data_IF_964211768052
#
_entry.id   IF_964211768052
#
_cell.length_a   1.000
_cell.length_b   1.000
_cell.length_c   1.000
_cell.angle_alpha   90.00
_cell.angle_beta   90.00
_cell.angle_gamma   90.00
#
_symmetry.space_group_name_H-M   'P 1'
#
loop_
_entity.id
_entity.type
_entity.pdbx_description
1 polymer ?
#
# COMPACT_ATOMS: atom_id res chain seq x y z
N UNK A 1 -25.14 53.41 26.96
CA UNK A 1 -23.92 52.59 28.11
C UNK A 1 -24.15 51.19 27.63
N UNK A 2 -25.30 50.32 28.03
CA UNK A 2 -25.24 48.98 27.81
C UNK A 2 -25.16 48.33 26.62
N UNK A 3 -26.26 49.00 25.64
CA UNK A 3 -26.25 48.47 24.06
C UNK A 3 -24.78 48.23 22.97
N UNK A 4 -24.22 49.25 23.71
CA UNK A 4 -22.29 49.60 23.10
C UNK A 4 -21.50 48.77 23.62
N UNK A 5 -21.55 48.24 24.93
CA UNK A 5 -20.24 47.22 25.17
C UNK A 5 -21.43 45.67 24.94
N UNK A 6 -22.54 45.09 24.64
CA UNK A 6 -22.90 44.52 24.39
C UNK A 6 -22.63 44.08 22.36
N UNK A 7 -22.36 45.28 21.83
CA UNK A 7 -22.22 45.46 20.58
C UNK A 7 -20.53 44.85 20.61
N UNK A 8 -19.81 45.09 21.10
CA UNK A 8 -18.58 45.17 21.50
C UNK A 8 -18.09 43.96 21.72
N UNK A 9 -19.00 42.87 22.55
CA UNK A 9 -18.82 41.73 23.38
C UNK A 9 -18.93 40.88 21.12
N UNK A 10 -19.31 40.88 21.02
CA UNK A 10 -20.34 40.54 20.12
C UNK A 10 -19.66 40.51 19.01
N UNK A 11 -18.91 41.53 18.83
CA UNK A 11 -18.05 42.00 17.82
C UNK A 11 -16.57 41.23 17.88
N UNK A 12 -16.11 41.09 19.24
CA UNK A 12 -14.89 40.28 19.78
C UNK A 12 -15.49 38.38 19.61
N UNK A 13 -16.59 38.42 20.09
CA UNK A 13 -16.58 36.89 19.60
C UNK A 13 -16.74 36.20 18.36
N UNK A 14 -17.32 37.16 17.56
CA UNK A 14 -17.43 36.90 16.11
C UNK A 14 -15.95 36.77 15.45
N UNK A 15 -14.87 37.86 15.88
CA UNK A 15 -13.40 37.59 15.84
C UNK A 15 -12.48 36.33 15.90
N UNK A 16 -12.96 35.54 17.40
CA UNK A 16 -12.70 35.02 17.79
C UNK A 16 -13.40 33.72 16.99
N UNK A 17 -14.94 33.70 16.51
CA UNK A 17 -15.20 32.62 15.79
C UNK A 17 -14.94 32.58 14.52
N UNK A 18 -14.84 33.51 13.99
CA UNK A 18 -13.93 33.29 12.42
C UNK A 18 -12.42 33.70 12.39
N UNK A 19 -11.73 33.64 13.66
CA UNK A 19 -9.90 32.95 13.60
C UNK A 19 -10.01 31.61 13.53
N UNK A 20 -10.78 31.38 14.71
CA UNK A 20 -10.94 29.69 15.09
C UNK A 20 -11.40 28.91 13.60
N UNK A 21 -12.63 29.59 12.50
CA UNK A 21 -13.05 28.76 11.40
C UNK A 21 -11.39 29.10 10.56
N UNK A 22 -10.83 30.20 10.10
CA UNK A 22 -9.63 30.33 9.75
C UNK A 22 -8.58 29.47 9.79
N UNK A 23 -8.17 29.37 11.03
CA UNK A 23 -7.04 28.59 11.69
C UNK A 23 -7.61 26.94 11.12
N UNK A 24 -8.44 26.35 11.39
CA UNK A 24 -8.79 25.41 10.85
C UNK A 24 -8.81 25.23 9.70
N UNK A 25 -9.40 26.24 8.70
CA UNK A 25 -9.30 26.02 6.92
C UNK A 25 -7.78 26.08 6.56
N UNK A 26 -6.82 27.17 7.33
CA UNK A 26 -5.52 26.87 7.10
C UNK A 26 -4.82 25.51 7.55
N UNK A 27 -5.42 25.04 8.87
CA UNK A 27 -4.90 23.60 8.88
C UNK A 27 -5.34 22.23 8.22
N UNK A 28 -6.12 22.70 7.73
CA UNK A 28 -6.51 21.84 7.00
C UNK A 28 -6.45 21.82 5.59
N UNK A 29 -5.90 23.04 5.25
CA UNK A 29 -5.09 23.57 3.66
C UNK A 29 -3.84 23.04 4.20
N UNK A 30 -2.91 23.15 4.66
CA UNK A 30 -1.46 22.73 5.05
C UNK A 30 -1.88 20.84 5.44
N UNK A 31 -2.69 20.66 6.09
CA UNK A 31 -2.42 19.47 6.05
C UNK A 31 -2.63 18.55 4.58
N UNK A 32 -4.04 19.19 3.78
CA UNK A 32 -3.98 18.92 2.49
C UNK A 32 -3.12 18.96 1.46
N UNK A 33 -2.58 20.12 1.77
CA UNK A 33 -0.79 19.89 1.07
C UNK A 33 0.20 19.25 1.19
N UNK A 34 0.57 18.00 2.16
CA UNK A 34 0.79 17.32 2.79
C UNK A 34 0.28 15.94 2.11
N UNK A 35 -1.07 15.99 1.39
CA UNK A 35 -1.73 15.34 1.35
C UNK A 35 -1.77 14.91 -0.34
N UNK A 36 -1.15 15.69 -1.09
CA UNK A 36 -0.96 15.81 -2.39
C UNK A 36 0.05 14.52 -2.62
N UNK A 37 0.61 14.01 -2.24
CA UNK A 37 1.68 12.49 -2.54
C UNK A 37 1.45 11.80 -1.89
N UNK A 38 -0.35 11.10 -1.83
CA UNK A 38 -0.41 10.07 -1.30
C UNK A 38 -0.09 9.43 -2.94
N UNK A 39 1.09 8.58 -2.69
CA UNK A 39 1.10 7.44 -3.85
C UNK A 39 -0.24 5.77 -4.10
N UNK A 40 -0.64 5.54 -4.98
CA UNK A 40 -1.64 5.01 -5.61
C UNK A 40 -0.26 3.39 -5.36
N UNK A 41 0.79 3.45 -5.17
CA UNK A 41 1.75 2.22 -4.68
C UNK A 41 1.93 2.10 -3.38
N UNK A 42 0.91 1.89 -2.64
CA UNK A 42 0.82 2.07 -1.03
C UNK A 42 1.22 -0.13 -1.27
N UNK A 43 1.93 -0.72 -0.17
CA UNK A 43 1.44 -1.80 -0.07
C UNK A 43 0.72 -2.26 1.15
N UNK A 44 -0.38 -3.01 0.50
CA UNK A 44 -2.02 -3.21 1.51
C UNK A 44 -1.76 -4.06 1.99
N UNK A 45 -0.54 -4.75 2.05
CA UNK A 45 -0.39 -6.38 2.94
C UNK A 45 0.22 -6.01 4.39
N UNK A 46 0.10 -5.98 5.76
CA UNK A 46 0.79 -6.25 6.83
C UNK A 46 2.24 -7.23 6.80
N UNK A 47 1.98 -8.00 5.87
CA UNK A 47 3.38 -8.99 5.92
C UNK A 47 4.32 -8.38 5.14
N UNK A 48 4.03 -7.14 3.68
CA UNK A 48 4.87 -6.59 3.25
C UNK A 48 5.28 -5.11 3.96
N UNK A 49 4.08 -5.09 4.83
CA UNK A 49 4.66 -3.34 5.70
C UNK A 49 5.53 -3.81 7.37
N UNK A 50 5.42 -5.07 7.68
CA UNK A 50 6.21 -5.20 8.42
C UNK A 50 7.76 -5.68 8.08
N UNK A 51 8.08 -5.87 6.74
CA UNK A 51 9.34 -6.14 6.29
C UNK A 51 9.78 -4.64 5.88
N UNK A 52 9.51 -3.73 6.14
CA UNK A 52 9.58 -2.61 5.45
C UNK A 52 9.00 -1.79 4.15
N UNK A 53 8.08 -3.14 3.69
CA UNK A 53 7.62 -1.95 2.69
C UNK A 53 8.00 -3.26 1.20
N UNK A 54 8.83 -4.31 1.53
CA UNK A 54 9.29 -5.37 0.56
C UNK A 54 8.25 -5.97 -0.15
N UNK A 55 8.07 -6.55 -1.24
CA UNK A 55 6.94 -7.24 -1.79
C UNK A 55 7.39 -7.95 -2.57
N UNK A 56 8.02 -7.62 -3.36
CA UNK A 56 8.21 -8.09 -5.10
C UNK A 56 8.34 -9.59 -5.58
N UNK A 57 9.10 -10.11 -4.68
CA UNK A 57 9.29 -11.77 -4.64
C UNK A 57 8.37 -12.27 -4.09
N UNK A 58 7.22 -12.27 -3.38
CA UNK A 58 6.35 -12.60 -2.56
C UNK A 58 5.47 -13.68 -3.76
N UNK A 59 4.90 -14.51 -3.09
CA UNK A 59 3.92 -15.76 -3.97
C UNK A 59 2.71 -15.90 -2.83
N UNK A 60 1.99 -14.70 -2.92
CA UNK A 60 0.26 -15.02 -2.10
C UNK A 60 -0.41 -14.49 -2.97
N UNK A 61 -1.93 -14.13 -1.84
CA UNK A 61 -2.86 -13.45 -3.03
C UNK A 61 -2.50 -11.62 -2.54
N UNK A 62 -1.98 -11.55 -1.89
CA UNK A 62 -1.38 -10.30 -1.59
C UNK A 62 -0.24 -9.49 -2.72
N UNK A 63 0.18 -10.51 -3.69
CA UNK A 63 0.60 -10.13 -4.96
C UNK A 63 0.06 -9.78 -5.67
N UNK A 64 -1.42 -9.22 -5.35
CA UNK A 64 -1.67 -8.32 -6.08
C UNK A 64 -1.93 -7.10 -6.24
N UNK A 65 -0.93 -6.50 -4.99
CA UNK A 65 -0.89 -5.20 -4.70
C UNK A 65 0.71 -5.17 -5.11
N UNK A 66 1.41 -5.90 -5.38
CA UNK A 66 2.84 -5.80 -5.05
C UNK A 66 3.55 -5.95 -6.34
N UNK A 67 3.58 -7.09 -6.73
CA UNK A 67 3.85 -8.07 -8.15
C UNK A 67 2.88 -9.49 -8.44
N UNK A 68 2.37 -8.66 -9.56
CA UNK A 68 1.68 -9.96 -9.72
C UNK A 68 1.99 -11.45 -10.39
N UNK A 69 3.03 -11.06 -10.95
CA UNK A 69 4.02 -12.35 -11.10
C UNK A 69 4.07 -13.37 -10.41
N UNK A 70 4.01 -12.63 -8.88
CA UNK A 70 3.67 -13.73 -7.71
C UNK A 70 2.06 -14.45 -7.53
N UNK A 71 1.17 -14.13 -8.48
CA UNK A 71 0.10 -14.90 -8.29
C UNK A 71 0.32 -16.26 -8.92
N UNK A 72 0.76 -16.30 -10.19
CA UNK A 72 1.67 -17.53 -11.17
C UNK A 72 1.71 -18.83 -9.87
N UNK A 73 1.94 -18.77 -8.66
CA UNK A 73 2.31 -19.83 -7.90
C UNK A 73 1.41 -20.45 -7.11
N UNK A 74 -0.02 -19.71 -7.38
CA UNK A 74 -1.04 -19.58 -6.55
C UNK A 74 -1.74 -20.75 -7.42
N UNK A 75 -1.96 -22.24 -6.60
CA UNK A 75 -2.59 -23.19 -7.09
C UNK A 75 -3.99 -23.68 -6.65
N UNK A 76 -4.16 -22.75 -5.66
CA UNK A 76 -5.88 -22.85 -5.33
C UNK A 76 -6.68 -21.58 -4.85
N UNK A 77 -7.96 -21.51 -4.90
CA UNK A 77 -8.56 -20.36 -4.69
C UNK A 77 -8.01 -19.49 -2.94
N UNK A 78 -7.80 -18.46 -3.00
CA UNK A 78 -7.30 -17.74 -2.34
C UNK A 78 -7.96 -16.18 -2.09
N UNK A 79 -8.04 -15.66 -0.80
CA UNK A 79 -8.94 -14.59 -0.81
C UNK A 79 -8.04 -13.73 0.78
N UNK A 80 -8.30 -12.35 0.84
CA UNK A 80 -7.74 -12.04 1.87
C UNK A 80 -8.18 -10.50 1.92
N UNK A 81 -8.38 -10.02 3.18
CA UNK A 81 -8.67 -8.78 3.60
C UNK A 81 -7.92 -8.09 4.72
N UNK A 82 -7.52 -6.81 4.69
CA UNK A 82 -6.83 -6.03 5.43
C UNK A 82 -7.19 -5.16 5.59
N UNK A 83 -6.72 -3.98 6.61
CA UNK A 83 -6.86 -2.84 6.70
C UNK A 83 -5.58 -2.22 7.45
N UNK A 84 -5.60 -0.90 7.76
CA UNK A 84 -3.95 -0.08 8.40
C UNK A 84 -4.65 1.20 8.79
N UNK A 85 -4.35 1.40 9.59
CA UNK A 85 -4.60 3.30 10.16
C UNK A 85 -3.49 3.65 10.11
N UNK A 86 -3.37 4.70 9.24
CA UNK A 86 -2.37 5.54 9.40
C UNK A 86 -2.35 6.52 10.22
N UNK A 87 -0.90 7.03 11.07
CA UNK A 87 -0.51 7.37 12.34
C UNK A 87 -1.97 7.79 13.09
N UNK A 88 -2.34 6.38 13.51
CA UNK A 88 -3.60 6.61 14.18
C UNK A 88 -4.78 7.60 14.08
N UNK A 89 -4.89 7.98 12.42
CA UNK A 89 -5.70 9.22 12.42
C UNK A 89 -6.76 8.11 11.04
N UNK A 90 -8.24 8.25 12.18
CA UNK A 90 -9.52 7.10 11.49
C UNK A 90 -9.79 7.48 10.30
N UNK A 91 -9.80 8.79 9.64
CA UNK A 91 -9.92 9.20 8.09
C UNK A 91 -8.67 8.80 6.81
N UNK A 92 -7.53 8.44 7.87
CA UNK A 92 -6.62 8.08 7.20
C UNK A 92 -6.68 6.13 7.09
N UNK A 93 -7.57 5.19 7.67
CA UNK A 93 -7.70 4.11 7.39
C UNK A 93 -7.80 3.83 5.58
N UNK A 94 -6.91 2.59 5.30
CA UNK A 94 -7.08 2.10 4.76
C UNK A 94 -7.73 0.48 5.09
N UNK A 95 -8.69 0.04 3.78
CA UNK A 95 -9.02 -0.85 4.01
C UNK A 95 -9.48 -1.94 2.66
N UNK A 96 -8.88 -2.91 2.72
CA UNK A 96 -7.98 -4.13 1.41
C UNK A 96 -9.35 -5.29 0.62
N UNK A 97 -8.94 -5.45 -0.25
CA UNK A 97 -9.34 -7.41 -0.40
C UNK A 97 -8.61 -7.67 -1.81
N UNK A 98 -8.78 -8.87 -1.41
CA UNK A 98 -8.05 -9.53 -2.47
C UNK A 98 -8.46 -10.91 -2.37
N UNK A 99 -8.32 -11.31 -4.37
CA UNK A 99 -8.98 -12.53 -4.94
C UNK A 99 -7.89 -13.23 -5.56
N UNK A 100 -7.66 -14.39 -5.32
CA UNK A 100 -6.83 -15.06 -6.76
C UNK A 100 -7.58 -16.56 -7.23
N UNK A 101 -8.19 -16.95 -8.53
CA UNK A 101 -9.01 -17.92 -9.05
C UNK A 101 -7.26 -18.28 -10.04
N UNK A 102 -6.79 -19.74 -9.67
CA UNK A 102 -6.33 -20.10 -11.03
C UNK A 102 -7.24 -21.08 -11.99
N UNK A 103 -6.98 -20.67 -13.01
CA UNK A 103 -7.36 -21.26 -13.94
C UNK A 103 -6.19 -22.33 -14.82
N UNK A 104 -7.12 -22.84 -15.70
CA UNK A 104 -6.35 -23.18 -16.66
C UNK A 104 -4.95 -22.68 -17.88
N UNK A 105 -3.92 -22.75 -17.87
CA UNK A 105 -3.14 -21.90 -18.02
C UNK A 105 -2.86 -20.47 -17.31
N UNK A 106 -3.04 -19.79 -15.82
CA UNK A 106 -2.57 -19.10 -15.17
C UNK A 106 -3.08 -18.58 -13.87
N UNK A 107 -3.35 -17.85 -13.78
CA UNK A 107 -3.88 -16.89 -12.35
C UNK A 107 -4.68 -15.77 -12.89
N UNK A 108 -5.71 -15.66 -12.13
CA UNK A 108 -6.67 -14.25 -12.52
C UNK A 108 -6.82 -13.69 -10.95
N UNK A 109 -6.03 -12.30 -10.55
CA UNK A 109 -6.35 -11.46 -9.12
C UNK A 109 -7.07 -10.66 -9.52
N UNK A 110 -7.83 -10.24 -8.33
CA UNK A 110 -8.78 -9.02 -8.05
C UNK A 110 -7.91 -8.56 -6.74
N UNK A 111 -7.79 -6.97 -6.90
CA UNK A 111 -7.75 -6.49 -5.67
C UNK A 111 -8.53 -5.29 -5.74
N UNK A 112 -9.01 -4.67 -4.42
CA UNK A 112 -9.60 -3.76 -4.37
C UNK A 112 -9.37 -2.69 -2.79
N UNK A 113 -8.37 -1.52 -2.99
CA UNK A 113 -8.15 -0.50 -1.78
C UNK A 113 -9.16 0.41 -1.75
N UNK A 114 -9.43 0.69 -0.71
CA UNK A 114 -10.02 2.17 -0.08
C UNK A 114 -9.82 2.38 0.66
N UNK A 115 -8.90 4.06 0.65
CA UNK A 115 -8.61 5.21 2.11
C UNK A 115 -9.52 6.12 1.60
N UNK A 116 -9.66 6.48 2.81
CA UNK A 116 -10.04 7.89 3.47
C UNK A 116 -11.52 7.75 4.05
N UNK A 117 -12.32 8.74 4.13
CA UNK A 117 -13.89 9.06 4.55
C UNK A 117 -14.41 9.72 3.48
N UNK A 118 -15.88 10.19 4.33
CA UNK A 118 -16.78 10.37 3.21
C UNK A 118 -16.74 11.57 2.46
N UNK A 119 -15.77 12.73 3.15
CA UNK A 119 -15.33 13.87 2.32
C UNK A 119 -14.10 13.63 1.55
N UNK A 120 -13.38 12.76 1.76
CA UNK A 120 -12.26 12.54 0.87
C UNK A 120 -12.09 11.24 1.04
N UNK A 121 -11.68 10.62 -0.46
CA UNK A 121 -11.52 9.37 -0.58
C UNK A 121 -10.83 8.91 -1.84
N UNK A 122 -10.04 7.86 -1.75
CA UNK A 122 -9.39 7.19 -2.69
C UNK A 122 -9.55 5.63 -2.96
N UNK A 123 -9.99 5.05 -3.91
CA UNK A 123 -10.55 3.72 -4.88
C UNK A 123 -9.12 3.26 -5.83
N UNK A 124 -8.80 1.76 -5.61
CA UNK A 124 -7.98 0.98 -6.29
C UNK A 124 -8.64 -0.40 -6.56
N UNK A 125 -8.88 -0.50 -8.07
CA UNK A 125 -9.38 -1.74 -8.28
C UNK A 125 -8.75 -2.09 -9.29
N UNK A 126 -7.78 -3.73 -9.27
CA UNK A 126 -7.02 -4.06 -10.04
C UNK A 126 -7.57 -5.25 -10.46
N UNK A 127 -7.41 -5.61 -11.64
CA UNK A 127 -7.98 -6.95 -12.37
C UNK A 127 -6.63 -7.33 -13.07
N UNK A 128 -5.80 -8.82 -12.83
CA UNK A 128 -4.73 -9.20 -12.84
C UNK A 128 -4.85 -10.19 -13.29
N UNK A 129 -3.50 -10.52 -14.42
CA UNK A 129 -3.78 -11.51 -14.53
C UNK A 129 -2.01 -12.52 -14.49
N UNK A 130 -2.21 -13.51 -14.12
CA UNK A 130 -0.03 -13.93 -13.91
C UNK A 130 -0.40 -15.02 -14.58
N UNK A 131 1.18 -15.68 -15.04
CA UNK A 131 1.55 -16.76 -15.36
C UNK A 131 3.10 -17.44 -15.37
N UNK A 132 2.95 -18.61 -15.59
CA UNK A 132 4.03 -19.53 -15.28
C UNK A 132 5.06 -19.33 -16.71
N UNK A 133 5.91 -19.11 -16.81
CA UNK A 133 6.78 -18.91 -18.31
C UNK A 133 7.18 -20.44 -18.73
N UNK A 134 8.23 -20.26 -17.69
CA UNK A 134 9.14 -21.63 -17.11
C UNK A 134 9.13 -21.71 -15.94
N UNK A 135 10.01 -22.62 -15.68
CA UNK A 135 10.62 -23.21 -14.18
C UNK A 135 10.99 -22.15 -13.25
N UNK A 136 10.63 -21.71 -12.80
CA UNK A 136 11.42 -20.46 -11.35
C UNK A 136 11.17 -18.90 -12.70
N UNK A 137 10.08 -19.06 -13.95
CA UNK A 137 9.80 -18.03 -14.19
C UNK A 137 8.13 -17.43 -14.57
N UNK A 138 8.12 -16.14 -13.98
CA UNK A 138 6.69 -16.14 -13.64
C UNK A 138 6.68 -14.47 -14.34
N UNK A 139 5.41 -14.12 -15.05
CA UNK A 139 5.02 -12.76 -15.57
C UNK A 139 3.57 -12.72 -14.74
N UNK A 140 3.21 -11.00 -14.81
CA UNK A 140 2.02 -10.40 -14.68
C UNK A 140 1.63 -9.49 -15.13
N UNK A 141 0.19 -9.12 -15.63
CA UNK A 141 -0.27 -7.80 -15.75
C UNK A 141 -1.63 -7.73 -14.98
N UNK A 142 -1.46 -5.93 -14.79
CA UNK A 142 -2.87 -5.80 -14.40
C UNK A 142 -3.43 -4.19 -14.92
N UNK A 143 -4.54 -4.28 -14.93
CA UNK A 143 -5.37 -2.97 -14.96
C UNK A 143 -5.96 -2.07 -13.60
N UNK A 144 -5.57 -1.29 -13.46
CA UNK A 144 -6.32 -0.61 -12.15
C UNK A 144 -7.15 0.86 -13.23
N UNK A 145 -8.27 0.46 -12.17
CA UNK A 145 -8.96 1.74 -12.31
C UNK A 145 -8.91 2.47 -10.01
N UNK A 146 -8.40 3.91 -11.16
CA UNK A 146 -7.92 4.50 -9.86
C UNK A 146 -9.15 5.48 -9.60
N UNK A 147 -10.03 6.10 -8.45
CA UNK A 147 -11.33 6.68 -8.40
C UNK A 147 -10.17 7.62 -7.09
N UNK A 148 -10.26 8.59 -7.30
CA UNK A 148 -10.35 10.05 -6.10
C UNK A 148 -11.79 10.60 -6.27
N UNK A 149 -12.23 10.42 -4.65
CA UNK A 149 -13.57 11.04 -4.45
C UNK A 149 -13.19 12.40 -3.76
N UNK A 150 -13.95 13.93 -3.94
CA UNK A 150 -13.64 14.83 -3.27
C UNK A 150 -15.17 15.91 -2.91
N UNK A 151 -15.56 15.67 -1.91
CA UNK A 151 -17.04 16.13 -1.43
C UNK A 151 -16.93 17.75 -2.18
N UNK A 152 -18.23 18.36 -2.69
CA UNK A 152 -17.95 19.44 -2.97
C UNK A 152 -17.58 19.97 -4.40
N UNK A 153 -16.82 18.85 -4.78
CA UNK A 153 -15.78 19.07 -6.22
C UNK A 153 -16.62 18.34 -7.34
N UNK A 154 -16.76 19.48 -8.14
CA UNK A 154 -17.31 19.37 -9.04
C UNK A 154 -16.16 18.55 -10.50
N UNK A 155 -15.21 17.72 -9.42
CA UNK A 155 -14.25 17.23 -10.30
C UNK A 155 -13.71 15.79 -9.57
N UNK A 156 -14.84 14.60 -9.89
CA UNK A 156 -14.20 13.46 -9.75
C UNK A 156 -13.27 12.90 -10.33
N UNK A 157 -12.35 12.03 -10.34
CA UNK A 157 -11.23 11.63 -10.91
C UNK A 157 -11.32 10.10 -10.93
N UNK A 158 -11.19 10.08 -12.35
CA UNK A 158 -11.46 8.60 -13.05
C UNK A 158 -10.16 8.49 -13.55
N UNK A 159 -8.97 7.24 -13.72
CA UNK A 159 -8.20 7.13 -14.63
C UNK A 159 -8.04 5.22 -14.33
N UNK A 160 -7.54 5.04 -15.95
CA UNK A 160 -7.23 3.76 -15.67
C UNK A 160 -5.67 3.37 -16.25
N UNK A 161 -4.45 2.32 -15.90
CA UNK A 161 -3.31 2.41 -16.03
C UNK A 161 -3.03 0.95 -15.78
N UNK A 162 -1.96 0.40 -15.74
CA UNK A 162 -1.87 -0.62 -15.57
C UNK A 162 -0.46 -0.98 -14.73
N UNK A 163 -0.14 -2.65 -14.79
CA UNK A 163 1.12 -2.48 -14.26
C UNK A 163 1.79 -4.27 -15.01
N UNK A 164 2.89 -4.14 -14.76
CA UNK A 164 3.24 -5.35 -15.37
C UNK A 164 4.90 -6.16 -14.53
N UNK A 165 4.87 -7.14 -13.93
CA UNK A 165 5.54 -8.02 -13.01
C UNK A 165 6.10 -8.99 -13.51
N UNK A 166 7.49 -9.39 -13.37
CA UNK A 166 8.33 -10.24 -13.19
C UNK A 166 8.54 -10.58 -12.10
N UNK A 167 9.26 -12.37 -12.02
CA UNK A 167 9.96 -13.20 -11.13
C UNK A 167 10.01 -14.13 -11.44
N UNK A 168 11.92 -14.37 -11.12
CA UNK A 168 12.42 -15.18 -11.84
C UNK A 168 13.50 -16.14 -10.54
N UNK A 169 13.10 -17.15 -10.41
CA UNK A 169 14.16 -17.87 -9.16
C UNK A 169 15.69 -18.41 -9.87
N UNK A 170 16.33 -17.29 -9.68
CA UNK A 170 17.74 -17.80 -10.18
C UNK A 170 18.46 -19.16 -9.57
N UNK A 171 18.35 -19.09 -8.15
CA UNK A 171 18.69 -20.52 -7.83
C UNK A 171 18.01 -20.78 -6.58
N UNK A 172 17.87 -21.83 -5.62
CA UNK A 172 16.78 -22.76 -4.91
C UNK A 172 16.81 -21.92 -3.43
N UNK A 173 17.71 -20.94 -3.24
CA UNK A 173 17.70 -19.74 -2.38
C UNK A 173 17.67 -18.46 -2.70
N UNK A 174 17.80 -17.68 -3.88
CA UNK A 174 17.64 -16.43 -4.49
C UNK A 174 16.41 -16.43 -5.80
N UNK A 175 15.80 -15.63 -4.80
CA UNK A 175 14.79 -14.91 -6.01
C UNK A 175 14.91 -13.82 -6.61
N UNK A 176 14.72 -13.27 -7.73
CA UNK A 176 14.83 -12.09 -8.16
C UNK A 176 13.18 -11.43 -8.94
N UNK A 177 12.69 -10.47 -8.66
CA UNK A 177 11.16 -9.56 -8.62
C UNK A 177 11.89 -8.56 -9.29
N UNK A 178 10.80 -7.83 -10.15
CA UNK A 178 10.95 -6.76 -11.27
C UNK A 178 9.53 -6.08 -11.53
N UNK A 179 9.20 -4.74 -11.27
CA UNK A 179 7.70 -4.57 -10.90
C UNK A 179 7.78 -2.85 -11.82
N UNK A 180 6.91 -2.67 -12.48
CA UNK A 180 6.29 -1.13 -12.77
C UNK A 180 5.32 -1.02 -13.09
N UNK A 181 4.77 0.32 -12.59
CA UNK A 181 3.47 0.89 -11.74
C UNK A 181 3.62 2.34 -13.13
N UNK A 182 1.89 1.78 -13.50
CA UNK A 182 2.16 3.28 -14.79
C UNK A 182 2.92 3.66 -16.22
N UNK A 183 3.25 2.54 -16.71
CA UNK A 183 4.70 2.18 -17.32
C UNK A 183 4.52 3.57 -18.44
N UNK A 184 2.61 4.18 -18.94
CA UNK A 184 2.98 5.35 -20.32
C UNK A 184 2.73 6.36 -19.50
N UNK A 185 2.56 6.77 -17.85
CA UNK A 185 2.90 8.24 -17.52
C UNK A 185 1.35 8.40 -17.60
N UNK A 186 0.22 7.85 -16.99
CA UNK A 186 -1.02 8.45 -17.23
C UNK A 186 -0.92 9.78 -16.03
N UNK A 187 -1.32 10.48 -16.75
CA UNK A 187 -1.97 11.70 -15.71
C UNK A 187 -3.38 11.91 -15.01
N UNK A 188 -3.80 12.56 -13.55
CA UNK A 188 -4.91 12.26 -12.88
C UNK A 188 -5.71 13.30 -13.48
N UNK A 189 -5.04 14.44 -13.96
CA UNK A 189 -5.06 15.82 -14.37
C UNK A 189 -4.15 16.19 -15.37
N UNK A 190 -4.52 17.19 -15.89
CA UNK A 190 -3.47 18.68 -16.79
C UNK A 190 -2.48 18.98 -15.57
N UNK A 191 -2.63 18.57 -14.41
CA UNK A 191 -1.83 19.22 -12.90
C UNK A 191 -1.11 18.49 -12.64
N UNK A 192 -1.63 16.92 -12.02
CA UNK A 192 -1.19 16.25 -11.10
C UNK A 192 -0.97 14.72 -11.83
N UNK A 193 0.20 14.70 -11.57
CA UNK A 193 0.50 12.95 -12.32
C UNK A 193 0.33 12.26 -11.76
N UNK A 194 -0.10 10.84 -12.55
CA UNK A 194 0.13 9.38 -11.56
C UNK A 194 2.08 8.92 -11.71
N UNK A 195 2.35 8.64 -10.51
CA UNK A 195 3.74 8.60 -10.80
C UNK A 195 3.78 6.95 -11.41
N UNK A 196 4.85 7.27 -12.19
CA UNK A 196 5.27 5.96 -12.92
C UNK A 196 6.55 5.36 -11.74
N UNK A 197 6.11 3.65 -11.66
CA UNK A 197 7.02 3.47 -10.27
C UNK A 197 7.70 2.36 -10.73
N UNK A 198 9.34 2.32 -10.60
CA UNK A 198 10.08 1.16 -11.32
C UNK A 198 10.60 0.38 -9.95
N UNK A 199 10.10 -0.88 -9.64
CA UNK A 199 11.08 -1.82 -8.53
C UNK A 199 11.65 -2.50 -8.93
N UNK A 200 12.74 -3.23 -8.40
CA UNK A 200 13.84 -4.09 -7.84
C UNK A 200 13.68 -4.77 -7.11
N UNK A 201 13.90 -6.27 -7.05
CA UNK A 201 14.32 -6.74 -5.41
C UNK A 201 14.46 -8.16 -5.72
N UNK A 202 15.26 -8.30 -4.44
CA UNK A 202 16.19 -10.16 -4.38
C UNK A 202 15.51 -10.13 -2.81
N UNK A 203 15.25 -11.82 -3.11
CA UNK A 203 14.88 -12.61 -2.02
C UNK A 203 15.99 -13.49 -1.44
N UNK A 204 16.39 -13.60 -0.48
CA UNK A 204 18.39 -14.64 -0.08
C UNK A 204 17.11 -15.39 0.80
N UNK A 205 17.03 -16.51 0.97
CA UNK A 205 16.73 -17.93 1.77
C UNK A 205 17.86 -18.04 2.46
N UNK A 206 18.00 -17.47 3.15
CA UNK A 206 19.42 -18.29 4.12
C UNK A 206 19.67 -19.70 4.67
N UNK A 207 18.00 -20.29 4.96
CA UNK A 207 18.05 -21.60 5.21
C UNK A 207 16.16 -21.45 5.27
N UNK A 208 15.60 -22.51 6.11
CA UNK A 208 14.13 -22.81 6.29
C UNK A 208 13.51 -21.90 6.88
N UNK A 209 14.30 -21.30 7.95
CA UNK A 209 14.04 -20.44 9.00
C UNK A 209 14.29 -18.57 8.59
N UNK A 210 15.11 -18.12 7.81
CA UNK A 210 15.63 -17.08 7.67
C UNK A 210 15.62 -16.90 6.09
N UNK A 211 14.79 -15.39 5.99
CA UNK A 211 14.73 -14.97 4.68
C UNK A 211 14.96 -13.63 4.90
N UNK A 212 15.98 -12.70 3.94
CA UNK A 212 16.31 -11.86 4.02
C UNK A 212 15.59 -10.80 2.47
N UNK A 213 15.14 -9.93 2.59
CA UNK A 213 14.30 -9.49 1.61
C UNK A 213 14.93 -8.24 1.18
N UNK A 214 15.59 -7.86 0.00
CA UNK A 214 15.99 -5.92 -0.02
C UNK A 214 15.15 -5.72 -1.86
N UNK A 215 15.21 -4.34 -2.03
CA UNK A 215 14.10 -3.30 -2.73
C UNK A 215 14.41 -2.60 -3.13
N UNK A 216 14.93 -1.53 -4.53
CA UNK A 216 14.90 -0.54 -4.76
C UNK A 216 13.39 -0.06 -5.50
N UNK A 217 13.10 1.01 -5.18
CA UNK A 217 12.64 1.61 -5.76
C UNK A 217 12.51 3.16 -6.37
N UNK A 218 12.34 3.52 -7.60
CA UNK A 218 12.65 4.85 -8.51
C UNK A 218 11.13 5.53 -8.42
N UNK A 219 10.66 6.12 -8.04
CA UNK A 219 9.21 6.39 -8.72
C UNK A 219 9.54 8.25 -9.75
N UNK A 220 8.88 8.40 -10.44
CA UNK A 220 9.13 9.63 -10.90
C UNK A 220 8.83 10.59 -9.72
N UNK A 221 9.80 12.04 -9.90
CA UNK A 221 9.72 13.16 -9.07
C UNK A 221 10.10 12.85 -8.01
N UNK A 222 10.90 11.78 -6.96
CA UNK A 222 10.79 11.36 -6.02
C UNK A 222 12.54 10.33 -5.76
N UNK A 223 13.16 11.01 -4.82
CA UNK A 223 14.29 10.43 -4.47
C UNK A 223 13.98 8.60 -3.99
N UNK A 224 15.37 7.86 -4.40
CA UNK A 224 15.07 6.38 -4.98
C UNK A 224 14.91 5.66 -3.11
N UNK A 225 14.30 5.06 -3.29
CA UNK A 225 13.23 4.63 -1.96
C UNK A 225 14.28 3.06 -1.98
N UNK A 226 15.28 2.77 -0.79
CA UNK A 226 15.89 1.45 -0.31
C UNK A 226 14.87 1.16 0.40
N UNK A 227 14.57 -0.36 0.51
CA UNK A 227 13.83 -1.56 1.26
C UNK A 227 15.01 -2.66 1.89
N UNK A 228 14.66 -2.73 3.59
CA UNK A 228 15.06 -3.88 3.35
C UNK A 228 14.19 -4.64 4.92
N UNK A 229 14.26 -6.07 4.49
CA UNK A 229 13.81 -6.77 5.48
C UNK A 229 14.32 -8.12 5.76
N UNK A 230 13.67 -8.93 7.15
CA UNK A 230 14.27 -10.35 7.92
C UNK A 230 13.07 -10.65 7.97
N UNK A 231 12.70 -11.94 7.92
CA UNK A 231 11.30 -12.81 8.20
C UNK A 231 11.88 -13.85 9.09
N UNK A 232 11.61 -14.11 10.37
CA UNK A 232 12.61 -15.62 10.75
C UNK A 232 11.14 -15.95 11.55
N UNK A 233 11.20 -17.76 10.75
CA UNK A 233 10.36 -18.13 11.35
C UNK A 233 11.03 -19.24 12.82
N UNK A 234 10.89 -18.61 13.90
CA UNK A 234 10.35 -18.94 15.05
C UNK A 234 10.18 -20.89 14.63
N UNK A 235 9.05 -21.25 14.85
CA UNK A 235 8.37 -22.24 14.50
C UNK A 235 7.25 -22.48 13.12
N UNK A 236 6.83 -23.45 12.37
CA UNK A 236 6.40 -23.26 10.95
C UNK A 236 4.90 -22.39 11.36
N UNK A 237 4.35 -22.31 12.16
CA UNK A 237 3.17 -21.27 12.31
C UNK A 237 3.47 -20.00 12.91
N UNK A 238 4.44 -19.52 13.18
CA UNK A 238 4.88 -18.17 13.65
C UNK A 238 6.18 -17.57 13.18
N UNK A 239 6.03 -16.38 12.66
CA UNK A 239 7.29 -15.37 11.76
C UNK A 239 7.45 -14.19 12.87
N UNK A 240 8.08 -14.05 12.78
CA UNK A 240 8.72 -12.74 13.40
C UNK A 240 9.34 -11.70 12.10
N UNK A 241 9.18 -10.54 12.00
CA UNK A 241 9.24 -9.60 10.52
C UNK A 241 9.89 -8.30 11.39
N UNK A 242 10.94 -7.90 10.78
CA UNK A 242 11.50 -6.59 10.80
C UNK A 242 11.80 -6.26 9.41
N UNK A 243 12.01 -4.60 9.41
CA UNK A 243 12.30 -3.93 8.14
C UNK A 243 12.88 -2.66 8.63
N UNK A 244 13.23 -2.08 7.69
CA UNK A 244 13.11 -0.11 7.30
C UNK A 244 13.15 -0.19 5.52
N UNK A 245 13.16 1.25 5.90
CA UNK A 245 13.29 1.77 4.58
C UNK A 245 13.14 3.25 4.49
N UNK A 246 14.17 3.81 3.90
CA UNK A 246 14.70 5.04 3.36
C UNK A 246 13.79 6.21 2.68
N UNK A 247 13.67 7.35 2.36
CA UNK A 247 13.03 8.01 2.27
C UNK A 247 11.05 7.58 1.86
N UNK A 248 10.61 8.16 2.92
CA UNK A 248 10.78 8.60 4.17
C UNK A 248 11.20 7.45 4.83
N UNK A 249 12.15 7.60 6.36
CA UNK A 249 12.80 6.49 6.99
C UNK A 249 11.80 6.33 7.68
N UNK A 250 11.51 4.33 7.96
CA UNK A 250 10.28 4.10 8.25
C UNK A 250 10.99 2.74 9.29
N UNK A 251 10.85 2.04 10.02
CA UNK A 251 11.17 1.08 10.76
C UNK A 251 9.56 0.17 10.71
N UNK A 252 9.89 -0.96 10.26
CA UNK A 252 9.12 -1.77 10.63
C UNK A 252 8.97 -3.19 11.73
N UNK A 253 8.11 -3.83 12.07
CA UNK A 253 7.65 -4.57 12.79
C UNK A 253 6.43 -5.64 12.86
N UNK A 254 6.51 -7.09 12.94
CA UNK A 254 5.04 -7.63 12.76
C UNK A 254 5.48 -9.11 13.09
N UNK A 255 4.00 -9.71 13.29
CA UNK A 255 4.30 -10.92 13.70
C UNK A 255 3.24 -11.27 12.65
N UNK A 256 3.53 -12.91 12.12
CA UNK A 256 2.46 -13.59 11.46
C UNK A 256 2.07 -14.95 11.51
N UNK A 257 0.96 -15.11 11.81
CA UNK A 257 0.63 -16.82 12.72
C UNK A 257 -0.11 -17.45 11.68
N UNK A 258 0.18 -18.70 11.10
CA UNK A 258 -0.66 -19.48 10.37
C UNK A 258 -1.24 -20.64 10.76
N UNK A 259 -2.43 -20.82 10.79
CA UNK A 259 -3.16 -21.43 11.64
C UNK A 259 -4.29 -22.67 10.08
N UNK A 260 -3.49 -23.56 9.42
CA UNK A 260 -3.62 -24.60 8.62
C UNK A 260 -3.84 -23.83 7.40
N UNK A 261 -4.96 -23.12 6.48
CA UNK A 261 -5.08 -22.82 5.21
C UNK A 261 -5.47 -21.21 6.02
N UNK A 262 -5.42 -20.79 6.79
CA UNK A 262 -5.20 -19.29 7.45
C UNK A 262 -3.96 -19.15 7.72
N UNK A 263 -3.83 -17.50 7.09
CA UNK A 263 -2.68 -16.40 7.64
C UNK A 263 -2.83 -15.27 8.07
N UNK A 264 -2.70 -15.37 9.21
CA UNK A 264 -3.17 -13.53 10.29
C UNK A 264 -1.49 -13.10 9.85
N UNK A 265 -2.06 -11.32 9.71
CA UNK A 265 -0.83 -10.89 10.00
C UNK A 265 -1.22 -10.05 10.70
N UNK A 266 -0.15 -9.20 11.46
CA UNK A 266 0.33 -8.18 12.17
C UNK A 266 1.10 -7.14 11.97
N UNK A 267 1.04 -6.23 11.72
CA UNK A 267 2.40 -4.81 11.61
C UNK A 267 2.20 -3.78 12.08
N UNK A 268 2.99 -3.25 12.46
CA UNK A 268 3.32 -1.39 13.01
C UNK A 268 4.32 -1.05 12.15
N UNK A 269 3.93 0.07 11.24
CA UNK A 269 4.74 1.32 10.86
C UNK A 269 5.32 2.55 11.97
N UNK A 270 6.69 2.22 12.06
CA UNK A 270 7.26 3.81 12.57
C UNK A 270 7.54 4.91 11.91
N UNK A 271 6.89 5.54 11.49
CA UNK A 271 7.22 6.89 10.75
C UNK A 271 8.08 7.62 11.63
N UNK A 272 9.51 8.66 11.21
CA UNK A 272 9.81 9.23 12.32
C UNK A 272 9.28 10.55 13.11
N UNK A 273 8.11 11.32 12.23
CA UNK A 273 7.87 12.50 12.54
C UNK A 273 6.10 12.32 12.73
N UNK A 274 5.42 11.79 11.87
CA UNK A 274 4.14 11.49 11.75
C UNK A 274 3.27 9.80 13.10
N UNK A 275 4.32 9.32 13.76
CA UNK A 275 3.96 8.59 14.87
C UNK A 275 3.72 6.77 14.06
N UNK A 276 2.95 6.23 14.69
CA UNK A 276 2.71 4.63 13.86
C UNK A 276 1.62 4.40 13.51
N UNK A 277 1.61 3.19 12.36
CA UNK A 277 0.42 2.87 11.57
C UNK A 277 0.46 1.53 11.84
N UNK A 278 -0.72 1.23 12.74
CA UNK A 278 -1.02 -0.51 12.97
C UNK A 278 -1.47 -1.00 11.62
N UNK A 279 -1.65 -2.20 11.15
CA UNK A 279 -2.23 -2.95 10.26
C UNK A 279 -2.14 -4.07 11.01
N UNK A 280 -3.50 -4.77 10.01
CA UNK A 280 -3.82 -6.00 10.16
C UNK A 280 -4.18 -6.70 8.84
N UNK A 281 -3.80 -7.91 8.62
CA UNK A 281 -4.29 -9.04 7.62
C UNK A 281 -4.36 -9.95 7.63
N UNK A 282 -5.78 -10.55 6.96
CA UNK A 282 -6.06 -11.87 7.22
C UNK A 282 -6.67 -12.31 5.61
N UNK A 283 -5.51 -13.77 5.33
CA UNK A 283 -6.06 -14.49 3.93
C UNK A 283 -6.08 -16.13 4.60
N UNK A 284 -6.97 -16.96 3.17
CA UNK A 284 -7.11 -17.88 3.52
C UNK A 284 -7.09 -18.44 2.14
N UNK A 285 -6.51 -19.79 1.95
CA UNK A 285 -6.84 -20.77 0.67
C UNK A 285 -8.00 -21.76 0.85
N UNK A 286 -8.42 -22.24 0.05
CA UNK A 286 -9.01 -23.32 -0.47
C UNK A 286 -9.04 -24.47 -1.33
#
# INVERSE_FOLDING_TARGET
>A
MKIWLAMNILSEYNKFTILGLQMRSCFFTILFSFFSLICFSQNYDSKSNSLGGVGLTKTSVWSNFTNQAGLAEINQISIGVGTENSFGIKELSTHTAVFALPVNGGVFGLNIAYTGFELYNESKIGLAFAKKLSDGFNIGVQIDYLGVYVDESTNNRNNFTFEIGAQKRLMRELTLGAHIFNPIGVKLNEQENIPSIFKLGLRYDANDKVAIFTEGELESEQNAKLKIGLEYKIIKQIQLRTGFSTNPAKNSFGIGYTLNKIQLDIAVNRHQLLGYSPQFSVSSTF
#
